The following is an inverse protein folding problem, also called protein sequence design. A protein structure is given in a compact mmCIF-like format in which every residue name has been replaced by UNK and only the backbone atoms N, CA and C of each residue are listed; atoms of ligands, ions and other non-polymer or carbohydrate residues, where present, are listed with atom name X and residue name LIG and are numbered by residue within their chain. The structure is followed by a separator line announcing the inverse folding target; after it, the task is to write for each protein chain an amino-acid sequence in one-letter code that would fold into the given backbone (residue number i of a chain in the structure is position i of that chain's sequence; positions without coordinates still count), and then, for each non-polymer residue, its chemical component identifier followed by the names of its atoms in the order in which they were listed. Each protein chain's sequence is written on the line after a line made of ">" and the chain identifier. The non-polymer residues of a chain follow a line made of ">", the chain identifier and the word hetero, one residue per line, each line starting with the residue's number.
data_IF_076830482022
#
_entry.id   IF_076830482022
#
_cell.length_a   1.000
_cell.length_b   1.000
_cell.length_c   1.000
_cell.angle_alpha   90.00
_cell.angle_beta   90.00
_cell.angle_gamma   90.00
#
_symmetry.space_group_name_H-M   'P 1'
#
loop_
_entity.id
_entity.type
_entity.pdbx_description
1 polymer ?
#
# COMPACT_ATOMS: atom_id res chain seq x y z
N UNK A 1 -12.83 -15.11 25.86
CA UNK A 1 -12.83 -16.14 24.96
C UNK A 1 -11.95 -15.32 23.87
N UNK A 2 -13.39 -13.95 23.67
CA UNK A 2 -12.28 -12.73 22.49
C UNK A 2 -10.94 -12.11 23.02
N UNK A 3 -10.72 -11.70 24.21
CA UNK A 3 -9.74 -11.43 24.94
C UNK A 3 -8.49 -12.03 25.00
N UNK A 4 -8.66 -13.56 25.22
CA UNK A 4 -7.60 -14.51 24.78
C UNK A 4 -7.23 -14.50 23.62
N UNK A 5 -7.76 -14.54 22.43
CA UNK A 5 -8.07 -14.75 21.55
C UNK A 5 -7.08 -13.58 20.55
N UNK A 6 -7.19 -12.13 21.08
CA UNK A 6 -6.94 -11.25 20.54
C UNK A 6 -5.58 -10.47 21.40
N UNK A 7 -5.33 -11.00 22.34
CA UNK A 7 -4.09 -10.25 23.56
C UNK A 7 -2.75 -11.19 22.51
N UNK A 8 -2.81 -12.16 21.97
CA UNK A 8 -1.27 -12.51 21.33
C UNK A 8 -1.05 -11.20 19.81
N UNK A 9 -2.23 -10.97 19.77
CA UNK A 9 -2.13 -10.06 18.47
C UNK A 9 -1.29 -8.69 18.80
N UNK A 10 -2.28 -8.68 19.71
CA UNK A 10 -1.84 -6.82 20.49
C UNK A 10 -0.10 -7.07 21.09
N UNK A 11 -0.14 -8.02 21.97
CA UNK A 11 1.93 -7.86 22.21
C UNK A 11 2.46 -8.29 20.79
N UNK A 12 2.00 -8.61 20.29
CA UNK A 12 2.65 -9.46 18.52
C UNK A 12 3.08 -7.78 17.85
N UNK A 13 1.83 -7.29 18.12
CA UNK A 13 1.61 -5.79 17.46
C UNK A 13 2.90 -4.90 18.37
N UNK A 14 2.57 -4.85 19.88
CA UNK A 14 3.83 -4.02 20.24
C UNK A 14 5.22 -4.18 20.25
N UNK A 15 5.33 -5.64 20.05
CA UNK A 15 6.41 -6.12 19.78
C UNK A 15 7.18 -5.32 18.69
N UNK A 16 6.89 -5.76 17.55
CA UNK A 16 7.14 -5.15 15.79
C UNK A 16 7.15 -4.03 15.65
N UNK A 17 6.33 -2.79 16.70
CA UNK A 17 6.06 -1.41 16.89
C UNK A 17 8.23 -1.10 17.43
N UNK A 18 7.82 -1.74 18.33
CA UNK A 18 8.74 -1.07 19.15
C UNK A 18 10.09 -1.96 19.34
N UNK A 19 10.04 -3.03 18.14
CA UNK A 19 11.73 -3.51 17.76
C UNK A 19 12.42 -2.45 16.69
N UNK A 20 11.96 -2.00 15.66
CA UNK A 20 12.65 -1.26 14.68
C UNK A 20 12.75 0.23 15.31
N UNK A 21 12.14 0.95 16.41
CA UNK A 21 12.43 1.57 16.88
C UNK A 21 13.52 2.26 17.90
N UNK A 22 13.22 0.47 18.69
CA UNK A 22 14.75 0.43 20.07
C UNK A 22 16.02 0.36 19.28
N UNK A 23 15.84 -0.66 17.73
CA UNK A 23 16.76 -0.73 17.06
C UNK A 23 17.39 0.42 16.42
N UNK A 24 16.50 1.26 16.04
CA UNK A 24 16.93 2.85 15.48
C UNK A 24 17.74 4.15 16.30
N UNK A 25 17.00 3.64 17.57
CA UNK A 25 17.63 4.45 18.76
C UNK A 25 18.99 3.60 19.46
N UNK A 26 18.91 2.63 19.63
CA UNK A 26 20.19 1.95 19.79
C UNK A 26 21.24 2.22 18.67
N UNK A 27 21.04 2.20 17.21
CA UNK A 27 21.75 2.62 16.09
C UNK A 27 22.32 4.22 16.23
N UNK A 28 21.90 5.08 17.07
CA UNK A 28 22.03 6.23 17.12
C UNK A 28 22.79 6.41 18.50
N UNK A 29 22.61 5.27 19.16
CA UNK A 29 23.92 5.67 20.82
C UNK A 29 25.24 4.73 20.54
N UNK A 30 24.94 3.77 19.60
CA UNK A 30 26.65 3.18 19.37
C UNK A 30 26.83 3.51 18.13
N UNK A 31 26.45 4.03 17.29
CA UNK A 31 26.71 4.30 16.31
C UNK A 31 28.12 5.64 16.22
N UNK A 32 29.43 5.81 15.57
CA UNK A 32 30.40 6.28 15.96
C UNK A 32 29.93 7.95 15.42
N UNK A 33 29.53 9.38 15.93
CA UNK A 33 29.23 10.56 15.16
C UNK A 33 30.38 11.47 14.49
N UNK A 34 30.72 11.17 14.04
CA UNK A 34 31.86 12.50 13.07
C UNK A 34 30.95 13.40 12.73
N UNK A 35 30.66 14.35 12.65
CA UNK A 35 30.00 15.67 12.32
C UNK A 35 30.85 16.16 11.13
N UNK A 36 30.90 15.25 9.88
CA UNK A 36 31.42 15.70 9.04
C UNK A 36 30.59 16.54 8.01
N UNK A 37 30.74 17.96 7.45
CA UNK A 37 29.66 18.68 6.85
C UNK A 37 29.06 17.82 5.29
N UNK A 38 29.90 17.23 4.62
CA UNK A 38 29.68 16.44 3.37
C UNK A 38 29.00 14.93 3.88
N UNK A 39 28.92 14.25 5.09
CA UNK A 39 28.33 13.55 5.00
C UNK A 39 26.91 13.94 5.65
N UNK A 40 26.52 15.35 5.16
CA UNK A 40 25.48 15.98 5.49
C UNK A 40 24.45 16.62 4.30
N UNK A 41 25.39 16.72 3.44
CA UNK A 41 25.35 16.99 1.90
C UNK A 41 24.33 16.08 1.23
N UNK A 42 23.57 16.51 0.37
CA UNK A 42 22.99 15.78 -0.58
C UNK A 42 24.18 15.07 -1.51
N UNK A 43 24.25 13.59 -2.20
CA UNK A 43 24.74 12.97 -2.81
C UNK A 43 24.54 13.19 -4.39
N UNK A 44 25.75 13.87 -4.97
CA UNK A 44 25.88 14.17 -6.12
C UNK A 44 26.68 14.14 -7.24
N UNK A 45 27.37 12.43 -7.02
CA UNK A 45 28.93 12.02 -7.54
C UNK A 45 29.54 12.64 -7.49
N UNK A 46 29.94 13.98 -6.63
CA UNK A 46 31.36 14.44 -6.13
C UNK A 46 31.17 16.16 -6.75
N UNK A 47 29.80 16.95 -6.77
CA UNK A 47 29.23 18.22 -7.34
C UNK A 47 28.82 18.44 -6.29
N UNK A 48 28.34 19.72 -6.46
CA UNK A 48 27.67 20.59 -5.96
C UNK A 48 26.12 20.55 -6.67
N UNK A 49 25.18 20.25 -5.47
CA UNK A 49 23.56 20.44 -5.99
C UNK A 49 23.59 21.91 -6.62
N UNK A 50 22.91 21.98 -8.14
CA UNK A 50 22.68 23.45 -8.27
C UNK A 50 20.87 22.93 -8.35
N UNK A 51 20.61 24.08 -8.59
CA UNK A 51 18.77 24.65 -8.51
C UNK A 51 18.50 23.32 -7.96
N UNK A 52 16.70 23.64 -7.88
CA UNK A 52 15.91 22.80 -7.04
C UNK A 52 15.55 21.42 -8.04
N UNK A 53 15.34 20.42 -7.26
CA UNK A 53 15.10 19.09 -7.83
C UNK A 53 13.71 19.32 -8.34
N UNK A 54 13.69 19.59 -9.28
CA UNK A 54 11.72 19.33 -9.65
C UNK A 54 11.91 18.17 -10.88
N UNK A 55 10.82 17.23 -9.98
CA UNK A 55 10.44 16.06 -10.62
C UNK A 55 9.13 16.38 -11.22
N UNK A 56 9.29 15.88 -12.77
CA UNK A 56 7.80 15.78 -13.35
C UNK A 56 7.17 14.60 -12.96
N UNK A 57 6.19 15.06 -12.28
CA UNK A 57 5.27 14.30 -11.25
C UNK A 57 4.44 13.24 -12.45
N UNK A 58 4.39 12.04 -12.72
CA UNK A 58 3.53 11.19 -13.84
C UNK A 58 2.18 11.20 -13.16
N UNK A 59 1.42 11.63 -14.18
CA UNK A 59 -0.18 11.73 -13.52
C UNK A 59 -0.43 10.26 -13.27
N UNK A 60 0.20 9.17 -14.13
CA UNK A 60 0.32 7.76 -14.31
C UNK A 60 0.19 7.20 -13.11
N UNK A 61 1.10 8.02 -11.92
CA UNK A 61 0.83 7.13 -10.61
C UNK A 61 -0.27 7.25 -9.85
N UNK A 62 -1.04 8.42 -10.45
CA UNK A 62 -2.55 8.62 -9.43
C UNK A 62 -3.63 7.84 -10.25
N UNK A 63 -3.46 7.53 -11.20
CA UNK A 63 -4.52 6.59 -11.78
C UNK A 63 -4.40 5.49 -11.43
N UNK A 64 -3.16 5.16 -10.95
CA UNK A 64 -2.81 3.80 -10.60
C UNK A 64 -3.52 3.26 -8.81
N UNK A 65 -3.22 4.47 -8.53
CA UNK A 65 -3.31 4.37 -6.83
C UNK A 65 -5.01 4.60 -6.65
N UNK A 66 -5.94 5.35 -7.90
CA UNK A 66 -7.11 4.95 -7.85
C UNK A 66 -7.72 3.74 -8.03
N UNK A 67 -7.16 3.06 -9.24
CA UNK A 67 -7.74 1.80 -9.69
C UNK A 67 -7.23 0.60 -8.60
N UNK A 68 -6.51 1.16 -8.01
CA UNK A 68 -6.05 -0.40 -6.61
C UNK A 68 -7.32 -0.43 -5.63
N UNK A 69 -7.48 1.46 -4.88
CA UNK A 69 -8.27 1.98 -4.21
C UNK A 69 -10.02 1.08 -4.72
N UNK A 70 -10.21 1.08 -5.79
CA UNK A 70 -11.78 0.64 -6.31
C UNK A 70 -11.43 -0.66 -6.38
N UNK A 71 -9.83 -1.19 -6.77
CA UNK A 71 -10.14 -3.08 -6.82
C UNK A 71 -10.24 -3.12 -5.30
N UNK A 72 -9.92 -3.07 -4.49
CA UNK A 72 -9.77 -2.90 -2.73
C UNK A 72 -10.94 -3.04 -2.40
N UNK A 73 -11.74 -2.43 -2.67
CA UNK A 73 -13.21 -2.39 -2.24
C UNK A 73 -13.99 -3.58 -3.35
N UNK A 74 -14.02 -4.00 -3.89
CA UNK A 74 -14.20 -5.25 -4.66
C UNK A 74 -13.43 -6.85 -3.93
N UNK A 75 -12.58 -6.71 -3.68
CA UNK A 75 -12.01 -7.65 -2.54
C UNK A 75 -12.99 -8.06 -1.17
N UNK A 76 -13.02 -6.77 -0.38
CA UNK A 76 -13.97 -6.69 0.52
C UNK A 76 -14.78 -6.84 0.76
N UNK A 77 -15.60 -6.60 -0.26
CA UNK A 77 -16.77 -7.14 -1.32
C UNK A 77 -17.44 -9.05 -1.41
N UNK A 78 -15.85 -9.55 -1.86
CA UNK A 78 -15.90 -10.77 -2.02
C UNK A 78 -15.76 -11.62 -0.92
N UNK A 79 -14.98 -11.04 -0.32
CA UNK A 79 -14.58 -11.38 1.21
C UNK A 79 -15.71 -11.54 2.21
N UNK A 80 -16.42 -10.94 2.34
CA UNK A 80 -18.28 -10.44 2.75
C UNK A 80 -18.63 -11.63 2.07
N UNK A 81 -18.88 -11.61 1.16
CA UNK A 81 -19.66 -12.73 0.35
C UNK A 81 -19.10 -13.95 0.28
N UNK A 82 -17.90 -14.32 0.80
CA UNK A 82 -17.79 -15.67 0.85
C UNK A 82 -18.19 -16.31 2.16
N UNK A 83 -17.72 -15.14 2.97
CA UNK A 83 -18.65 -16.06 4.80
C UNK A 83 -19.94 -15.79 4.51
N UNK A 84 -20.64 -15.59 4.05
CA UNK A 84 -22.15 -15.99 3.82
C UNK A 84 -22.68 -16.98 2.80
N UNK A 85 -21.70 -17.08 1.83
CA UNK A 85 -21.79 -18.07 0.46
C UNK A 85 -23.09 -18.96 0.77
N UNK A 86 -22.79 -19.68 1.79
CA UNK A 86 -23.94 -21.29 1.72
C UNK A 86 -24.98 -20.77 2.10
N UNK A 87 -25.23 -19.64 3.32
CA UNK A 87 -26.41 -18.61 3.52
C UNK A 87 -27.45 -18.38 2.20
N UNK A 88 -26.66 -17.44 1.15
CA UNK A 88 -27.24 -16.92 0.42
C UNK A 88 -28.08 -18.02 -0.84
N UNK A 89 -29.29 -17.62 -1.23
CA UNK A 89 -30.11 -17.59 -1.98
C UNK A 89 -29.45 -17.40 -3.45
N UNK A 90 -29.88 -18.36 -4.74
CA UNK A 90 -29.31 -18.51 -5.90
C UNK A 90 -29.38 -17.29 -6.70
N UNK A 91 -29.91 -16.49 -6.18
CA UNK A 91 -30.65 -15.37 -6.85
C UNK A 91 -29.72 -13.95 -6.38
N UNK A 92 -29.28 -14.04 -5.08
CA UNK A 92 -28.02 -13.48 -4.66
C UNK A 92 -26.75 -13.58 -4.96
N UNK A 93 -26.55 -14.92 -4.99
CA UNK A 93 -25.33 -15.27 -5.76
C UNK A 93 -25.23 -14.93 -7.25
N UNK A 94 -26.51 -14.53 -8.15
CA UNK A 94 -26.22 -14.28 -9.19
C UNK A 94 -26.12 -12.35 -9.62
N UNK A 95 -26.66 -11.53 -7.98
CA UNK A 95 -26.26 -10.52 -8.37
C UNK A 95 -24.88 -10.28 -8.19
N UNK A 96 -24.19 -10.75 -7.27
CA UNK A 96 -22.50 -10.78 -6.23
C UNK A 96 -22.14 -11.41 -7.78
N UNK A 97 -22.25 -12.22 -8.38
CA UNK A 97 -21.57 -12.53 -9.56
C UNK A 97 -21.72 -11.73 -10.94
N UNK A 98 -22.59 -10.68 -11.26
CA UNK A 98 -22.92 -9.64 -12.20
C UNK A 98 -22.20 -8.44 -11.76
N UNK A 99 -22.09 -7.93 -10.63
CA UNK A 99 -21.79 -6.93 -9.94
C UNK A 99 -19.88 -7.20 -9.87
N UNK A 100 -19.57 -8.24 -9.60
CA UNK A 100 -18.22 -8.72 -10.18
C UNK A 100 -17.64 -8.33 -11.36
N UNK A 101 -18.74 -9.45 -12.15
CA UNK A 101 -18.42 -9.33 -13.77
C UNK A 101 -18.45 -7.55 -14.60
N UNK A 102 -18.97 -6.92 -14.41
CA UNK A 102 -19.22 -5.59 -14.29
C UNK A 102 -18.01 -4.86 -13.69
N UNK A 103 -17.91 -5.05 -12.51
CA UNK A 103 -16.67 -4.51 -11.94
C UNK A 103 -14.95 -4.75 -12.36
N UNK A 104 -15.52 -5.97 -12.78
CA UNK A 104 -13.38 -6.44 -14.13
C UNK A 104 -13.74 -6.30 -15.34
N UNK A 105 -15.12 -5.42 -15.62
CA UNK A 105 -15.33 -5.37 -17.07
C UNK A 105 -14.81 -4.01 -17.01
N UNK A 106 -15.30 -2.86 -16.20
CA UNK A 106 -14.78 -1.67 -16.05
C UNK A 106 -13.13 -1.28 -15.81
N UNK A 107 -12.52 -2.39 -14.56
CA UNK A 107 -11.14 -2.25 -14.87
C UNK A 107 -10.51 -2.99 -15.63
N UNK A 108 -11.15 -3.82 -16.56
CA UNK A 108 -10.30 -3.67 -17.92
C UNK A 108 -10.21 -2.91 -18.82
N UNK A 109 -11.67 -2.26 -18.92
CA UNK A 109 -12.06 -0.72 -19.87
C UNK A 109 -10.67 -0.12 -19.29
N UNK A 110 -10.44 0.70 -17.76
CA UNK A 110 -9.59 1.37 -17.22
C UNK A 110 -8.53 1.13 -17.73
N UNK A 111 -7.91 -0.01 -17.60
CA UNK A 111 -6.34 -0.65 -18.03
C UNK A 111 -5.87 -0.26 -19.57
N UNK A 112 -6.78 -0.41 -20.10
CA UNK A 112 -6.62 -0.15 -21.50
C UNK A 112 -6.28 0.84 -21.73
N UNK A 113 -7.22 2.13 -21.54
CA UNK A 113 -7.54 3.49 -21.81
C UNK A 113 -5.66 3.73 -20.85
N UNK A 114 -5.45 3.00 -20.41
CA UNK A 114 -4.18 3.79 -19.53
C UNK A 114 -3.17 3.20 -20.46
N UNK A 115 -2.94 2.51 -21.35
CA UNK A 115 -1.85 1.47 -22.01
C UNK A 115 -1.55 2.43 -23.32
N UNK A 116 -2.31 3.26 -23.59
CA UNK A 116 -2.52 4.69 -24.67
C UNK A 116 -1.43 5.50 -23.80
N UNK A 117 -1.27 6.00 -22.78
CA UNK A 117 -0.69 6.89 -22.36
C UNK A 117 0.97 6.46 -22.38
N UNK A 118 1.72 5.39 -22.80
CA UNK A 118 3.24 5.46 -22.57
C UNK A 118 3.73 6.85 -24.27
N UNK A 119 4.13 7.51 -23.92
CA UNK A 119 5.51 8.43 -24.28
C UNK A 119 6.40 8.11 -23.42
#
# INVERSE_FOLDING_TARGET
>A
MLAHDYIPIGIFAVIALTFPLLNFFMGRFFRPDYGNPLKRSTYECGETPVGEAHIQFHFQYYMFAILFVVFDLVVVFLMLWVLVYTSLDTSAKLVMFLFVGMTLLALYYALKKEEVIWI
#
